data_IF_668627125794
#
_entry.id   IF_668627125794
#
_cell.length_a   1.000
_cell.length_b   1.000
_cell.length_c   1.000
_cell.angle_alpha   90.00
_cell.angle_beta   90.00
_cell.angle_gamma   90.00
#
_symmetry.space_group_name_H-M   'P 1'
#
loop_
_entity.id
_entity.type
_entity.pdbx_description
1 polymer ?
#
# COMPACT_ATOMS: atom_id res chain seq x y z
N UNK A 1 15.02 13.64 3.33
CA UNK A 1 13.85 14.60 3.20
C UNK A 1 14.76 16.33 2.28
N UNK A 2 13.73 16.88 1.24
CA UNK A 2 14.13 17.82 0.38
C UNK A 2 14.92 19.02 1.57
N UNK A 3 15.76 20.13 0.86
CA UNK A 3 16.65 20.59 1.56
C UNK A 3 15.41 21.57 2.80
N UNK A 4 14.52 21.93 1.87
CA UNK A 4 13.83 22.85 2.72
C UNK A 4 12.47 22.20 3.82
N UNK A 5 12.90 21.18 4.15
CA UNK A 5 11.72 19.99 4.91
C UNK A 5 10.89 19.77 4.09
N UNK A 6 10.32 19.52 2.87
CA UNK A 6 9.33 19.26 2.38
C UNK A 6 9.40 17.71 1.64
N UNK A 7 8.24 17.58 1.53
CA UNK A 7 7.86 16.12 1.19
C UNK A 7 8.45 15.92 -0.52
N UNK A 8 9.21 15.09 -1.25
CA UNK A 8 9.67 14.88 -2.09
C UNK A 8 9.40 13.27 -2.77
N UNK A 9 8.10 12.92 -3.61
CA UNK A 9 7.82 11.69 -3.73
C UNK A 9 9.20 10.89 -4.68
N UNK A 10 9.94 11.67 -5.22
CA UNK A 10 11.31 11.22 -5.91
C UNK A 10 12.20 10.65 -4.66
N UNK A 11 12.48 11.51 -3.76
CA UNK A 11 13.36 11.00 -2.67
C UNK A 11 12.52 10.24 -1.48
N UNK A 12 11.53 10.22 -1.79
CA UNK A 12 10.86 8.96 -0.78
C UNK A 12 10.64 7.65 -1.30
N UNK A 13 10.41 7.18 -2.91
CA UNK A 13 11.10 6.27 -3.74
C UNK A 13 12.13 5.84 -3.41
N UNK A 14 13.24 6.72 -3.72
CA UNK A 14 14.55 6.30 -3.72
C UNK A 14 15.20 5.36 -2.21
N UNK A 15 14.58 6.01 -1.22
CA UNK A 15 14.59 5.39 -0.30
C UNK A 15 14.00 4.18 0.28
N UNK A 16 12.78 4.07 -0.29
CA UNK A 16 12.28 3.17 -0.13
C UNK A 16 12.36 1.63 -1.10
N UNK A 17 13.23 1.59 -1.96
CA UNK A 17 14.33 1.10 -3.06
C UNK A 17 15.47 0.56 -2.23
N UNK A 18 15.79 1.94 -1.75
CA UNK A 18 17.34 1.29 -1.49
C UNK A 18 17.29 0.76 0.09
N UNK A 19 15.77 0.39 0.85
CA UNK A 19 15.44 -0.26 1.90
C UNK A 19 14.72 -2.07 1.42
N UNK A 20 14.20 -1.81 0.43
CA UNK A 20 13.90 -3.17 -0.13
C UNK A 20 14.10 -3.22 -1.48
N UNK A 21 15.13 -3.52 -1.30
CA UNK A 21 15.84 -4.14 -2.94
C UNK A 21 14.86 -4.90 -3.72
N UNK A 22 14.16 -6.17 -2.55
CA UNK A 22 13.03 -6.74 -3.42
C UNK A 22 12.08 -6.34 -4.46
N UNK A 23 11.80 -4.92 -3.89
CA UNK A 23 10.84 -4.04 -5.02
C UNK A 23 11.42 -3.93 -6.06
N UNK A 24 12.68 -3.88 -6.40
CA UNK A 24 13.38 -3.57 -7.50
C UNK A 24 13.42 -4.61 -8.36
N UNK A 25 12.45 -5.69 -8.55
CA UNK A 25 12.28 -7.02 -9.16
C UNK A 25 11.16 -6.01 -9.99
N UNK A 26 10.05 -5.62 -9.22
CA UNK A 26 8.51 -5.41 -10.11
C UNK A 26 8.83 -3.95 -11.19
N UNK A 27 9.14 -4.44 -12.16
CA UNK A 27 9.30 -3.48 -13.78
C UNK A 27 8.53 -2.18 -13.82
N UNK A 28 7.28 -1.90 -12.94
CA UNK A 28 6.65 -1.22 -12.68
C UNK A 28 7.12 0.16 -11.74
N UNK A 29 7.83 -0.87 -10.66
CA UNK A 29 8.55 0.46 -9.67
C UNK A 29 10.05 1.05 -10.21
N UNK A 30 10.52 0.10 -10.65
CA UNK A 30 11.57 0.44 -11.93
C UNK A 30 11.35 1.68 -12.97
N UNK A 31 10.31 1.33 -13.53
CA UNK A 31 10.17 2.42 -14.53
C UNK A 31 9.39 3.47 -13.75
N UNK A 32 9.04 3.82 -12.79
CA UNK A 32 8.47 4.82 -12.07
C UNK A 32 9.90 5.82 -11.50
N UNK A 33 11.06 5.11 -11.13
CA UNK A 33 12.12 5.35 -10.33
C UNK A 33 12.46 6.81 -11.33
N UNK A 34 12.33 5.95 -12.89
CA UNK A 34 13.24 6.93 -14.20
C UNK A 34 12.50 7.76 -14.17
N UNK A 35 11.51 8.19 -13.77
CA UNK A 35 10.51 9.47 -13.91
C UNK A 35 11.20 10.62 -13.65
N UNK A 36 12.33 10.12 -12.50
CA UNK A 36 12.84 11.43 -11.68
C UNK A 36 11.72 12.71 -11.32
N UNK A 37 12.27 13.79 -11.56
CA UNK A 37 11.37 15.13 -11.19
C UNK A 37 9.68 14.81 -12.17
N UNK A 38 9.10 13.82 -13.20
CA UNK A 38 8.39 13.89 -13.29
C UNK A 38 7.36 13.33 -13.39
N UNK A 39 8.08 12.79 -11.68
CA UNK A 39 7.10 12.08 -11.06
C UNK A 39 6.13 12.63 -10.31
N UNK A 40 4.60 12.20 -10.50
CA UNK A 40 3.59 12.69 -9.49
C UNK A 40 3.77 11.84 -8.11
N UNK A 41 2.34 12.26 -7.38
CA UNK A 41 2.13 11.76 -6.27
C UNK A 41 1.23 10.34 -6.59
N UNK A 42 0.48 10.77 -7.57
CA UNK A 42 -0.60 9.66 -7.95
C UNK A 42 -0.10 8.58 -8.34
N UNK A 43 0.86 8.82 -9.44
CA UNK A 43 1.81 7.88 -10.13
C UNK A 43 3.04 7.06 -8.92
N UNK A 44 3.34 7.45 -7.26
CA UNK A 44 3.17 6.65 -6.43
C UNK A 44 2.31 5.89 -5.95
N UNK A 45 0.97 6.28 -5.95
CA UNK A 45 -0.15 5.81 -5.04
C UNK A 45 -0.25 4.87 -5.88
N UNK A 46 -0.36 4.80 -7.53
CA UNK A 46 -1.13 3.74 -8.12
C UNK A 46 -0.04 2.51 -8.31
N UNK A 47 1.22 2.92 -8.13
CA UNK A 47 2.23 1.82 -7.89
C UNK A 47 2.50 0.99 -6.38
N UNK A 48 2.03 2.12 -5.71
CA UNK A 48 2.29 1.17 -4.63
C UNK A 48 1.51 0.58 -3.54
N UNK A 49 -0.02 1.20 -3.58
CA UNK A 49 -0.95 0.63 -3.09
C UNK A 49 -0.91 -1.13 -3.23
N UNK A 50 -0.87 -1.62 -4.13
CA UNK A 50 -0.70 -3.12 -4.27
C UNK A 50 0.50 -3.93 -3.06
N UNK A 51 1.42 -3.19 -3.54
CA UNK A 51 3.04 -3.76 -2.35
C UNK A 51 2.90 -3.33 -0.98
N UNK A 52 1.96 -2.09 -1.09
CA UNK A 52 1.63 -1.63 0.61
C UNK A 52 1.15 -3.22 1.40
N UNK A 53 0.05 -3.83 0.71
CA UNK A 53 -0.44 -4.58 1.12
C UNK A 53 0.68 -6.26 1.72
N UNK A 54 1.56 -6.24 1.14
CA UNK A 54 2.86 -6.95 1.80
C UNK A 54 3.15 -6.89 2.89
N UNK A 55 3.43 -7.90 3.75
CA UNK A 55 3.97 -7.93 5.02
C UNK A 55 5.10 -7.40 5.34
N UNK A 56 5.61 -7.96 4.60
CA UNK A 56 7.34 -6.67 4.89
C UNK A 56 7.37 -5.87 4.14
N UNK A 57 6.32 -5.18 3.20
CA UNK A 57 6.81 -3.69 2.48
C UNK A 57 5.93 -2.77 3.45
N UNK A 58 4.57 -3.34 4.01
CA UNK A 58 4.11 -1.87 4.79
C UNK A 58 4.05 -1.01 5.81
N UNK A 59 5.20 -1.22 6.30
CA UNK A 59 6.15 -0.38 7.72
C UNK A 59 6.84 0.19 6.59
N UNK A 60 7.71 -0.24 5.65
CA UNK A 60 9.07 0.90 5.17
C UNK A 60 7.75 1.83 4.40
N UNK A 61 6.83 1.51 3.26
CA UNK A 61 6.39 2.44 2.12
C UNK A 61 5.58 3.25 3.34
N UNK A 62 4.99 3.39 3.94
CA UNK A 62 4.33 3.89 5.33
C UNK A 62 5.44 4.89 5.65
N UNK A 63 6.94 4.59 6.25
CA UNK A 63 7.62 5.34 6.55
C UNK A 63 8.23 6.05 5.89
N UNK A 64 7.87 5.47 4.57
CA UNK A 64 8.65 6.64 3.18
C UNK A 64 7.47 7.58 2.98
N UNK A 65 6.34 7.49 2.84
CA UNK A 65 5.14 7.83 2.28
C UNK A 65 4.41 8.31 2.73
N UNK A 66 4.17 8.32 4.26
CA UNK A 66 3.64 9.31 5.14
C UNK A 66 2.23 10.35 4.97
N UNK A 67 3.15 11.24 4.26
CA UNK A 67 2.04 12.28 3.92
C UNK A 67 1.29 11.52 3.09
N UNK A 68 1.10 10.33 2.27
CA UNK A 68 0.30 10.21 1.17
C UNK A 68 -0.26 8.47 1.35
N UNK A 69 -0.09 8.36 3.08
CA UNK A 69 -0.95 7.82 3.52
C UNK A 69 -2.25 7.04 3.37
N UNK A 70 -3.21 8.26 3.53
CA UNK A 70 -4.55 7.96 2.88
C UNK A 70 -4.69 7.61 1.82
N UNK A 71 -4.17 8.30 0.64
CA UNK A 71 -4.22 7.98 -0.69
C UNK A 71 -3.92 6.62 -1.29
N UNK A 72 -2.60 5.97 -0.45
CA UNK A 72 -2.50 5.10 -0.18
C UNK A 72 -3.15 4.07 -0.04
N UNK A 73 -4.42 3.88 1.17
CA UNK A 73 -4.96 3.17 2.16
C UNK A 73 -6.30 2.84 0.62
N UNK A 74 -6.70 4.43 0.31
CA UNK A 74 -7.91 4.42 -0.23
C UNK A 74 -7.61 3.53 -1.54
N UNK A 75 -6.68 4.06 -2.49
CA UNK A 75 -6.27 3.20 -3.36
C UNK A 75 -6.41 2.03 -2.77
N UNK A 76 -5.49 1.15 -2.16
CA UNK A 76 -5.99 -0.37 -1.65
C UNK A 76 -7.01 -1.03 -1.29
N UNK A 77 -7.99 0.17 -1.07
CA UNK A 77 -9.44 -0.56 -0.26
C UNK A 77 -10.35 -0.75 -1.83
N UNK A 78 -9.66 0.43 -2.97
CA UNK A 78 -10.32 0.34 -4.29
C UNK A 78 -9.97 -0.53 -4.78
N UNK A 79 -8.88 -1.27 -4.79
CA UNK A 79 -8.11 -2.37 -5.48
C UNK A 79 -9.14 -3.91 -4.49
N UNK A 80 -8.94 -4.31 -3.38
CA UNK A 80 -9.14 -5.03 -2.64
C UNK A 80 -10.97 -5.00 -2.99
N UNK A 81 -11.54 -4.13 -3.41
CA UNK A 81 -13.15 -4.38 -3.82
C UNK A 81 -13.47 -4.77 -5.26
N UNK A 82 -11.99 -4.90 -5.67
CA UNK A 82 -12.62 -5.62 -7.44
C UNK A 82 -12.13 -7.33 -7.18
N UNK A 83 -11.91 -7.98 -5.90
CA UNK A 83 -11.46 -9.40 -5.39
C UNK A 83 -12.66 -9.71 -5.58
N UNK A 84 -13.42 -10.53 -5.77
CA UNK A 84 -14.85 -11.31 -6.13
C UNK A 84 -15.10 -11.99 -5.01
N UNK A 85 -13.88 -12.81 -4.19
CA UNK A 85 -14.03 -13.29 -3.05
C UNK A 85 -12.77 -13.60 -2.47
N UNK A 86 -12.64 -12.90 -1.24
CA UNK A 86 -12.12 -12.47 -0.16
C UNK A 86 -12.27 -13.81 1.10
N UNK A 87 -13.29 -15.13 0.91
CA UNK A 87 -13.38 -15.96 1.81
C UNK A 87 -12.56 -17.33 1.18
N UNK A 88 -12.00 -17.14 -0.22
CA UNK A 88 -11.55 -18.49 -0.49
C UNK A 88 -10.28 -18.80 0.21
N UNK A 89 -10.03 -20.25 0.28
CA UNK A 89 -8.56 -21.13 0.69
C UNK A 89 -8.11 -21.78 0.08
N UNK A 90 -7.36 -21.85 -1.09
CA UNK A 90 -7.13 -22.66 -1.42
C UNK A 90 -5.59 -23.37 -0.80
N UNK A 91 -5.53 -24.57 -0.86
CA UNK A 91 -4.18 -24.92 -0.13
C UNK A 91 -3.05 -25.06 -0.29
N UNK A 92 -2.06 -24.04 -0.34
CA UNK A 92 -0.74 -24.23 0.33
C UNK A 92 -0.07 -23.10 1.32
N UNK A 93 0.19 -23.03 2.10
CA UNK A 93 0.84 -21.91 3.02
C UNK A 93 1.79 -21.37 2.42
N UNK A 94 1.61 -20.73 0.99
CA UNK A 94 3.01 -20.28 0.41
C UNK A 94 3.24 -18.94 1.22
N UNK A 95 4.17 -18.33 1.61
CA UNK A 95 4.85 -17.55 2.13
C UNK A 95 4.77 -16.28 0.92
N UNK A 96 4.51 -15.26 1.29
CA UNK A 96 4.99 -13.53 0.31
C UNK A 96 6.50 -13.86 -0.29
N UNK A 97 6.70 -14.26 -1.17
CA UNK A 97 8.25 -14.13 -1.38
C UNK A 97 8.46 -12.42 -1.38
N UNK A 98 9.67 -12.69 -0.95
CA UNK A 98 10.38 -11.19 -0.95
C UNK A 98 10.65 -10.75 -2.40
N UNK A 99 9.79 -9.91 -2.97
CA UNK A 99 9.72 -9.40 -4.45
C UNK A 99 8.64 -9.54 -4.66
N UNK A 100 7.26 -10.20 -4.24
CA UNK A 100 5.84 -10.40 -4.71
C UNK A 100 5.09 -8.70 -4.24
N UNK A 101 5.30 -8.01 -5.42
CA UNK A 101 4.86 -6.91 -5.42
C UNK A 101 3.53 -6.37 -5.50
N UNK A 102 2.75 -8.08 -6.30
CA UNK A 102 1.45 -7.91 -7.25
C UNK A 102 0.67 -8.85 -6.42
N UNK A 103 0.75 -8.17 -4.79
CA UNK A 103 -0.15 -9.23 -3.78
C UNK A 103 -1.34 -9.77 -4.15
N UNK A 104 -2.57 -8.60 -4.83
CA UNK A 104 -3.57 -9.18 -5.06
C UNK A 104 -4.08 -10.17 -5.87
N UNK A 105 -3.19 -9.89 -7.37
CA UNK A 105 -2.79 -10.76 -8.33
C UNK A 105 -2.40 -12.34 -7.77
N UNK A 106 -1.33 -12.24 -7.17
CA UNK A 106 -0.92 -13.25 -6.60
C UNK A 106 -2.06 -14.23 -5.67
N UNK A 107 -2.76 -13.83 -4.96
CA UNK A 107 -3.69 -14.78 -3.81
C UNK A 107 -4.76 -15.00 -4.89
N UNK A 108 -5.30 -14.09 -5.87
CA UNK A 108 -6.40 -14.35 -6.59
C UNK A 108 -5.77 -15.36 -7.32
N UNK A 109 -5.27 -15.58 -8.19
CA UNK A 109 -4.71 -16.77 -8.81
C UNK A 109 -5.09 -18.06 -8.48
N UNK A 110 -4.59 -17.90 -7.14
CA UNK A 110 -4.03 -19.14 -6.36
C UNK A 110 -5.39 -19.37 -5.09
N UNK A 111 -6.76 -18.45 -5.40
CA UNK A 111 -7.29 -18.69 -4.59
C UNK A 111 -7.61 -18.66 -3.03
N UNK A 112 -6.54 -17.63 -3.10
CA UNK A 112 -6.01 -17.39 -1.58
C UNK A 112 -6.49 -16.04 -1.11
N UNK A 113 -8.03 -15.90 -0.78
CA UNK A 113 -8.64 -14.95 -0.31
C UNK A 113 -8.60 -14.57 0.88
N UNK A 114 -8.79 -15.23 2.08
CA UNK A 114 -8.38 -15.18 3.62
C UNK A 114 -7.10 -14.69 3.56
N UNK A 115 -5.94 -15.01 3.14
CA UNK A 115 -4.99 -14.67 3.53
C UNK A 115 -4.05 -12.81 2.64
N UNK A 116 -4.86 -12.82 1.66
CA UNK A 116 -5.17 -11.39 1.47
C UNK A 116 -6.11 -10.49 2.13
N UNK A 117 -7.10 -11.38 2.66
CA UNK A 117 -7.80 -10.38 3.95
C UNK A 117 -6.91 -10.00 5.23
N UNK A 118 -6.16 -11.06 5.65
CA UNK A 118 -5.53 -10.97 7.18
C UNK A 118 -4.41 -10.34 6.58
N UNK A 119 -3.71 -10.12 5.33
CA UNK A 119 -2.38 -9.13 5.03
C UNK A 119 -3.21 -7.67 5.00
N UNK A 120 -4.10 -7.40 4.17
CA UNK A 120 -5.15 -5.80 4.88
C UNK A 120 -5.19 -5.59 6.04
N UNK A 121 -5.60 -6.53 6.61
CA UNK A 121 -5.84 -6.14 8.16
C UNK A 121 -4.46 -5.72 8.72
N UNK A 122 -4.21 -6.58 8.62
CA UNK A 122 -2.32 -6.28 9.40
C UNK A 122 -1.92 -5.10 8.49
N UNK A 123 -1.74 -4.84 7.11
CA UNK A 123 -1.21 -3.53 6.81
C UNK A 123 -1.62 -2.24 6.86
N UNK A 124 -3.46 -1.86 7.27
CA UNK A 124 -3.95 -1.44 7.84
C UNK A 124 -3.82 -0.98 9.59
N UNK A 125 -3.64 -1.57 10.43
CA UNK A 125 -3.41 -1.51 11.68
C UNK A 125 -2.10 -0.91 11.68
N UNK A 126 -0.53 -1.67 11.03
CA UNK A 126 0.21 -1.04 11.47
C UNK A 126 0.30 0.36 10.82
N UNK A 127 -0.45 0.62 9.50
CA UNK A 127 -0.76 2.07 8.87
C UNK A 127 -1.16 3.00 9.89
N UNK A 128 -2.21 2.32 10.63
CA UNK A 128 -2.84 3.37 12.12
C UNK A 128 -2.16 3.59 12.72
N UNK A 129 -1.23 2.83 13.11
CA UNK A 129 -0.01 2.68 13.96
C UNK A 129 1.14 3.68 14.07
N UNK A 130 1.58 3.51 12.68
CA UNK A 130 2.39 4.41 12.38
C UNK A 130 2.09 5.90 11.76
N UNK A 131 0.64 5.96 11.34
CA UNK A 131 -0.06 7.49 10.64
C UNK A 131 -1.60 7.14 11.75
N UNK A 132 -1.76 7.65 12.85
CA UNK A 132 -2.58 7.83 13.82
C UNK A 132 -3.43 9.06 13.32
N UNK A 133 -3.00 10.28 12.37
CA UNK A 133 -4.07 11.12 12.36
C UNK A 133 -4.70 10.87 10.95
N UNK A 134 -4.76 9.47 10.67
CA UNK A 134 -5.71 8.52 9.62
C UNK A 134 -6.77 8.75 10.73
N UNK A 135 -6.58 8.36 11.81
CA UNK A 135 -8.09 7.57 12.47
C UNK A 135 -9.27 9.07 12.84
N UNK A 136 -8.26 10.63 12.55
CA UNK A 136 -9.30 11.60 12.75
C UNK A 136 -10.49 11.45 11.26
N UNK A 137 -9.76 10.98 9.78
CA UNK A 137 -10.44 10.82 8.87
C UNK A 137 -11.77 10.22 8.87
N UNK A 138 -11.15 8.53 9.49
CA UNK A 138 -12.55 7.57 9.48
C UNK A 138 -13.41 7.81 10.46
N UNK A 139 -13.05 8.64 11.87
CA UNK A 139 -14.06 9.54 12.39
C UNK A 139 -14.74 10.06 12.40
N UNK A 140 -14.29 10.72 11.54
CA UNK A 140 -15.29 12.32 11.18
C UNK A 140 -16.08 11.59 10.14
N UNK A 141 -15.88 10.63 9.40
CA UNK A 141 -16.67 10.36 7.82
C UNK A 141 -17.93 9.74 8.68
N UNK A 142 -17.62 9.13 9.59
CA UNK A 142 -19.34 8.54 10.52
C UNK A 142 -20.17 9.71 10.94
N UNK A 143 -19.34 10.34 11.37
CA UNK A 143 -20.24 12.05 12.45
C UNK A 143 -20.35 12.88 11.02
N UNK A 144 -21.09 12.42 9.51
CA UNK A 144 -21.22 13.18 8.89
C UNK A 144 -22.44 12.25 8.10
N UNK A 145 -22.52 11.28 8.49
CA UNK A 145 -23.67 9.42 8.49
C UNK A 145 -24.41 9.29 9.14
N UNK A 146 -24.73 10.15 10.27
CA UNK A 146 -25.74 9.88 11.25
C UNK A 146 -26.75 11.31 11.67
N UNK A 147 -27.11 12.42 10.40
CA UNK A 147 -27.51 13.47 10.48
C UNK A 147 -28.47 13.22 9.26
N UNK A 148 -29.63 12.26 9.03
CA UNK A 148 -30.86 11.96 8.62
C UNK A 148 -31.12 10.59 8.17
N UNK A 149 -31.63 10.23 9.38
CA UNK A 149 -32.91 9.39 9.81
C UNK A 149 -33.78 9.40 10.99
#
# INVERSE_FOLDING_TARGET
MSLDGSFSSVSALRRLLARCPGLQADTRLVSLSQKGEALTDDDVVNSIAEPFLHPKYTIPIIGCFRPLSREIVEKAVSLLRLVPDLTSEAGDVSEFEEGEARVIEFCVERGMGLRLHEASCLAFCRTLDMAPFLLRYLCRERSIGSCFD
#
